data_IF_396264230493
#
_entry.id   IF_396264230493
#
_cell.length_a   1.000
_cell.length_b   1.000
_cell.length_c   1.000
_cell.angle_alpha   90.00
_cell.angle_beta   90.00
_cell.angle_gamma   90.00
#
_symmetry.space_group_name_H-M   'P 1'
#
loop_
_entity.id
_entity.type
_entity.pdbx_description
1 polymer ?
#
# COMPACT_ATOMS: atom_id res chain seq x y z
N UNK A 1 -4.58 28.69 8.69
CA UNK A 1 -4.53 28.13 6.74
C UNK A 1 -3.80 26.87 7.56
N UNK A 2 -3.11 26.80 8.56
CA UNK A 2 -2.80 25.04 8.86
C UNK A 2 -4.14 23.86 8.85
N UNK A 3 -4.96 24.03 9.02
CA UNK A 3 -6.14 23.41 10.08
C UNK A 3 -6.94 22.39 8.53
N UNK A 4 -7.26 22.69 7.20
CA UNK A 4 -7.66 22.49 6.40
C UNK A 4 -7.38 21.29 5.62
N UNK A 5 -5.98 20.63 5.67
CA UNK A 5 -5.61 19.53 5.14
C UNK A 5 -5.82 17.71 5.79
N UNK A 6 -5.93 17.91 6.87
CA UNK A 6 -6.16 16.96 7.82
C UNK A 6 -7.50 15.90 7.42
N UNK A 7 -8.18 16.80 6.35
CA UNK A 7 -9.66 15.76 6.00
C UNK A 7 -9.66 15.76 4.62
N UNK A 8 -8.59 15.82 4.06
CA UNK A 8 -8.78 15.15 2.37
C UNK A 8 -8.77 13.38 2.50
N UNK A 9 -9.69 12.77 2.67
CA UNK A 9 -10.31 11.02 2.14
C UNK A 9 -10.13 10.32 3.32
N UNK A 10 -10.94 10.43 4.18
CA UNK A 10 -11.81 8.76 4.66
C UNK A 10 -12.88 8.98 3.61
N UNK A 11 -12.66 9.02 2.64
CA UNK A 11 -13.83 8.28 1.69
C UNK A 11 -13.38 6.66 1.93
N UNK A 12 -13.76 6.20 2.59
CA UNK A 12 -14.80 4.66 2.51
C UNK A 12 -15.67 4.45 1.39
N UNK A 13 -15.59 5.24 0.25
CA UNK A 13 -15.89 3.80 -1.05
C UNK A 13 -16.38 2.45 -0.36
N UNK A 14 -17.13 2.12 -0.60
CA UNK A 14 -17.34 0.49 -0.73
C UNK A 14 -16.69 0.05 -1.81
N UNK A 15 -15.84 0.56 -2.17
CA UNK A 15 -14.69 0.06 -2.95
C UNK A 15 -13.84 -1.36 -2.31
N UNK A 16 -14.39 -2.98 -3.32
CA UNK A 16 -13.68 -3.63 -2.69
C UNK A 16 -11.94 -3.50 -3.18
N UNK A 17 -10.95 -4.20 -2.11
CA UNK A 17 -9.51 -4.31 -2.34
C UNK A 17 -9.36 -4.46 -3.53
N UNK A 18 -10.05 -5.32 -4.08
CA UNK A 18 -9.17 -5.54 -5.83
C UNK A 18 -9.77 -4.67 -7.08
N UNK A 19 -10.64 -3.55 -6.73
CA UNK A 19 -10.55 -3.23 -7.24
C UNK A 19 -10.31 -1.46 -6.98
N UNK A 20 -9.36 -1.33 -5.77
CA UNK A 20 -8.59 -0.35 -5.70
C UNK A 20 -7.31 -0.31 -6.30
N UNK A 21 -6.90 1.03 -6.96
CA UNK A 21 -5.17 1.34 -7.81
C UNK A 21 -4.36 1.00 -6.48
N UNK A 22 -4.46 1.82 -5.88
CA UNK A 22 -3.85 1.87 -4.53
C UNK A 22 -4.41 1.81 -3.34
N UNK A 23 -3.61 0.74 -1.96
CA UNK A 23 -4.17 0.24 -0.67
C UNK A 23 -3.04 0.92 -0.03
N UNK A 24 -3.79 0.25 1.46
CA UNK A 24 -3.04 1.20 2.40
C UNK A 24 -2.08 -0.27 2.68
N UNK A 25 -1.11 -0.43 3.94
CA UNK A 25 -0.34 -1.38 4.54
C UNK A 25 -1.09 -2.49 4.96
N UNK A 26 -2.36 -2.08 5.83
CA UNK A 26 -3.46 -2.59 6.34
C UNK A 26 -4.16 -3.43 5.60
N UNK A 27 -4.75 -2.99 4.18
CA UNK A 27 -5.74 -3.66 2.87
C UNK A 27 -4.61 -4.69 2.44
N UNK A 28 -3.69 -4.27 2.03
CA UNK A 28 -2.41 -5.59 1.03
C UNK A 28 -2.01 -6.65 2.04
N UNK A 29 -2.16 -6.12 4.11
CA UNK A 29 -1.87 -7.48 4.36
C UNK A 29 -3.23 -8.70 4.28
N UNK A 30 -4.50 -7.75 4.74
CA UNK A 30 -5.60 -8.61 4.72
C UNK A 30 -5.27 -8.89 3.01
N UNK A 31 -5.38 -8.61 2.07
CA UNK A 31 -5.42 -9.28 0.60
C UNK A 31 -4.24 -10.08 0.37
N UNK A 32 -3.16 -10.07 0.99
CA UNK A 32 -2.16 -10.49 0.43
C UNK A 32 -2.08 -12.15 1.08
N UNK A 33 -2.64 -11.77 2.79
CA UNK A 33 -2.19 -12.82 3.89
C UNK A 33 -0.83 -12.68 4.47
N UNK A 34 -0.01 -11.39 4.01
CA UNK A 34 1.22 -11.17 4.34
C UNK A 34 1.00 -10.11 5.61
N UNK A 35 2.10 -10.59 7.07
CA UNK A 35 2.00 -9.60 7.73
C UNK A 35 2.61 -8.47 7.36
N UNK A 36 1.69 -7.06 7.96
CA UNK A 36 2.21 -5.72 8.30
C UNK A 36 3.35 -5.62 8.02
N UNK A 37 4.53 -6.41 9.40
CA UNK A 37 5.29 -6.09 9.50
C UNK A 37 6.60 -6.21 8.01
N UNK A 38 6.25 -7.12 7.78
CA UNK A 38 6.85 -8.10 6.44
C UNK A 38 6.48 -6.93 5.24
N UNK A 39 5.42 -6.60 4.89
CA UNK A 39 5.49 -5.80 4.18
C UNK A 39 6.01 -4.06 4.21
N UNK A 40 5.84 -4.12 5.55
CA UNK A 40 6.71 -3.02 5.43
C UNK A 40 8.63 -3.00 5.23
N UNK A 41 9.07 -4.21 5.64
CA UNK A 41 10.24 -4.50 5.19
C UNK A 41 10.32 -4.91 3.38
N UNK A 42 9.39 -5.23 3.08
CA UNK A 42 9.74 -4.90 1.53
C UNK A 42 10.02 -3.94 1.41
N UNK A 43 8.71 -3.07 1.54
CA UNK A 43 8.93 -1.66 1.27
C UNK A 43 10.24 -0.91 0.79
N UNK A 44 11.07 -1.23 1.75
CA UNK A 44 12.65 -0.65 2.07
C UNK A 44 13.47 -1.09 1.25
N UNK A 45 13.25 -2.58 0.32
CA UNK A 45 14.05 -2.80 -0.48
C UNK A 45 14.64 -1.46 -1.62
N UNK A 46 15.67 -2.09 -2.11
CA UNK A 46 16.37 -0.83 -3.16
C UNK A 46 15.35 -0.82 -4.51
N UNK A 47 15.18 -1.66 -4.49
CA UNK A 47 14.24 -1.65 -6.28
C UNK A 47 12.98 -1.72 -5.92
N UNK A 48 12.32 -1.75 -4.78
CA UNK A 48 10.55 -1.13 -4.38
C UNK A 48 10.23 -0.49 -5.56
N UNK A 49 9.44 -1.00 -6.11
CA UNK A 49 8.59 -0.31 -7.54
C UNK A 49 7.00 0.19 -7.12
N UNK A 50 6.61 -0.74 -6.04
CA UNK A 50 5.33 -0.86 -5.77
C UNK A 50 4.55 0.12 -4.65
N UNK A 51 5.86 0.86 -4.51
CA UNK A 51 5.44 1.58 -2.94
C UNK A 51 5.27 3.09 -3.87
N UNK A 52 3.98 4.13 -3.02
CA UNK A 52 3.85 5.04 -3.37
C UNK A 52 4.18 6.16 -1.93
N UNK A 53 4.83 6.75 -2.53
CA UNK A 53 4.86 7.86 -1.57
C UNK A 53 4.47 9.48 -1.75
N UNK A 54 3.67 9.94 -0.35
CA UNK A 54 3.10 11.04 -0.25
C UNK A 54 3.13 11.51 0.15
N UNK A 55 4.18 12.46 -0.09
CA UNK A 55 5.07 13.49 1.07
C UNK A 55 5.88 13.28 1.82
N UNK A 56 5.99 13.38 3.07
CA UNK A 56 7.39 12.74 4.27
C UNK A 56 6.41 11.88 5.27
N UNK A 57 5.12 11.60 5.56
CA UNK A 57 4.43 11.58 6.33
C UNK A 57 3.63 9.99 5.71
N UNK A 58 3.17 9.72 4.33
CA UNK A 58 2.29 8.43 4.20
C UNK A 58 2.53 7.77 3.00
N UNK A 59 2.22 6.84 3.03
CA UNK A 59 2.60 5.56 1.82
C UNK A 59 1.45 4.47 1.72
N UNK A 60 1.43 4.57 0.20
CA UNK A 60 0.85 3.58 -0.05
C UNK A 60 1.11 2.64 -1.26
N UNK A 61 0.24 1.30 -1.48
CA UNK A 61 0.63 0.36 -1.94
C UNK A 61 0.07 0.56 -3.37
N UNK A 62 1.02 0.08 -4.40
CA UNK A 62 0.23 -0.18 -5.67
C UNK A 62 -0.28 -1.22 -6.10
N UNK A 63 -1.26 -1.29 -6.06
CA UNK A 63 -1.88 -3.26 -5.99
C UNK A 63 -1.53 -4.22 -6.99
N UNK A 64 -1.20 -3.66 -8.24
CA UNK A 64 -1.33 -4.71 -9.85
C UNK A 64 0.10 -4.82 -9.04
N UNK A 65 1.31 -3.60 -9.01
CA UNK A 65 2.77 -4.09 -8.69
C UNK A 65 2.80 -4.68 -7.50
N UNK A 66 2.36 -4.64 -6.14
CA UNK A 66 2.59 -5.39 -5.24
C UNK A 66 2.12 -6.97 -5.41
N UNK A 67 0.90 -7.17 -6.30
CA UNK A 67 0.79 -8.88 -6.71
C UNK A 67 1.74 -9.36 -8.00
N UNK A 68 2.30 -8.00 -8.47
CA UNK A 68 3.41 -8.61 -9.78
C UNK A 68 4.50 -9.10 -8.70
N UNK A 69 5.45 -8.35 -7.47
CA UNK A 69 6.40 -8.35 -6.85
C UNK A 69 5.93 -9.58 -6.13
N UNK A 70 5.03 -10.43 -5.48
CA UNK A 70 4.63 -11.31 -4.77
C UNK A 70 4.66 -12.21 -5.85
N UNK A 71 3.84 -12.51 -6.95
CA UNK A 71 3.72 -13.92 -7.74
C UNK A 71 5.36 -13.84 -8.35
N UNK A 72 6.25 -12.85 -8.56
CA UNK A 72 7.76 -13.21 -9.05
C UNK A 72 8.52 -13.76 -8.08
N UNK A 73 8.57 -13.44 -6.85
CA UNK A 73 9.45 -14.08 -5.93
C UNK A 73 9.02 -15.42 -5.35
N UNK A 74 9.43 -16.72 -5.38
CA UNK A 74 9.28 -17.70 -4.60
C UNK A 74 9.52 -17.50 -3.03
N UNK A 75 9.88 -16.48 -2.31
CA UNK A 75 9.97 -16.37 -0.93
C UNK A 75 9.84 -15.14 -0.26
N UNK A 76 9.48 -14.89 0.45
CA UNK A 76 9.07 -13.51 0.79
C UNK A 76 9.58 -13.75 2.57
#
# INVERSE_FOLDING_TARGET
>A
MKDKMEGLMDMKSDIPVWEKLNITIEEAADYSGIGMHKIRELMKEKDCDFVLKIGSKKNLIKRVKFEKYILAHEAI
#
